data_IF_325889931643
#
_entry.id   IF_325889931643
#
_cell.length_a   1.000
_cell.length_b   1.000
_cell.length_c   1.000
_cell.angle_alpha   90.00
_cell.angle_beta   90.00
_cell.angle_gamma   90.00
#
_symmetry.space_group_name_H-M   'P 1'
#
loop_
_entity.id
_entity.type
_entity.pdbx_description
1 polymer ?
#
# COMPACT_ATOMS: atom_id res chain seq x y z
N UNK A 1 -2.38 -11.89 -8.17
CA UNK A 1 -2.89 -11.56 -9.63
C UNK A 1 -4.11 -12.25 -9.69
N UNK A 2 -4.46 -13.45 -9.22
CA UNK A 2 -5.74 -14.30 -9.18
C UNK A 2 -7.04 -13.27 -9.07
N UNK A 3 -6.65 -12.66 -7.74
CA UNK A 3 -8.10 -11.70 -7.10
C UNK A 3 -8.32 -10.44 -7.90
N UNK A 4 -7.19 -9.60 -8.51
CA UNK A 4 -6.93 -8.14 -9.02
C UNK A 4 -6.17 -8.75 -10.44
N UNK A 5 -7.12 -9.26 -11.42
CA UNK A 5 -6.30 -9.80 -13.40
C UNK A 5 -5.58 -8.21 -13.74
N UNK A 6 -6.51 -6.84 -13.21
CA UNK A 6 -6.03 -5.64 -13.94
C UNK A 6 -4.99 -5.17 -12.95
N UNK A 7 -4.34 -5.43 -11.99
CA UNK A 7 -3.04 -5.35 -11.11
C UNK A 7 -1.83 -5.66 -12.04
N UNK A 8 -1.05 -5.02 -12.35
CA UNK A 8 0.50 -5.10 -12.39
C UNK A 8 1.51 -5.28 -11.71
N UNK A 9 2.25 -6.06 -11.55
CA UNK A 9 3.40 -6.48 -10.37
C UNK A 9 4.54 -6.47 -10.83
N UNK A 10 5.16 -5.46 -10.19
CA UNK A 10 6.71 -5.55 -10.28
C UNK A 10 7.79 -5.72 -9.44
N UNK A 11 8.61 -5.66 -8.98
CA UNK A 11 9.72 -5.50 -7.77
C UNK A 11 10.50 -4.45 -7.51
N UNK A 12 10.35 -4.48 -6.53
CA UNK A 12 10.91 -3.03 -5.99
C UNK A 12 12.00 -1.94 -6.88
N UNK A 13 13.20 -2.75 -7.16
CA UNK A 13 14.30 -2.44 -8.04
C UNK A 13 14.46 -2.08 -9.59
N UNK A 14 13.03 -2.69 -9.84
CA UNK A 14 12.77 -2.79 -11.18
C UNK A 14 11.11 -1.39 -11.06
N UNK A 15 10.63 -1.05 -10.44
CA UNK A 15 9.39 -0.13 -10.44
C UNK A 15 9.61 0.71 -11.37
N UNK A 16 10.76 1.87 -10.85
CA UNK A 16 10.66 3.51 -11.45
C UNK A 16 10.72 2.87 -13.59
N UNK A 17 11.76 1.85 -13.67
CA UNK A 17 11.15 1.40 -15.25
C UNK A 17 9.99 1.02 -15.64
N UNK A 18 9.98 -0.35 -15.02
CA UNK A 18 8.62 -0.54 -14.43
C UNK A 18 7.31 0.38 -14.81
N UNK A 19 7.37 1.49 -14.20
CA UNK A 19 6.32 2.41 -14.08
C UNK A 19 6.22 3.27 -15.43
N UNK A 20 7.68 3.88 -16.11
CA UNK A 20 7.93 4.66 -17.04
C UNK A 20 7.85 4.06 -18.20
N UNK A 21 7.64 2.84 -18.14
CA UNK A 21 7.04 1.89 -19.50
C UNK A 21 5.52 1.47 -19.58
N UNK A 22 4.87 1.40 -18.58
CA UNK A 22 3.63 1.51 -18.32
C UNK A 22 2.63 3.06 -18.26
N UNK A 23 3.01 4.00 -18.48
CA UNK A 23 2.82 5.05 -18.00
C UNK A 23 2.59 6.30 -20.13
N UNK A 24 1.49 6.79 -19.70
CA UNK A 24 1.73 7.67 -20.84
C UNK A 24 2.81 8.62 -20.74
N UNK A 25 3.09 9.21 -19.72
CA UNK A 25 3.84 10.63 -19.52
C UNK A 25 4.91 10.27 -18.63
N UNK A 26 5.52 9.35 -19.30
CA UNK A 26 7.21 8.89 -18.31
C UNK A 26 6.80 8.40 -16.66
N UNK A 27 5.84 8.21 -16.18
CA UNK A 27 5.73 8.18 -14.70
C UNK A 27 4.01 7.91 -14.11
N UNK A 28 3.61 7.57 -13.07
CA UNK A 28 2.62 7.67 -12.68
C UNK A 28 1.88 9.02 -12.32
N UNK A 29 0.98 8.97 -12.49
CA UNK A 29 0.06 10.49 -12.25
C UNK A 29 -0.59 10.82 -10.60
N UNK A 30 -0.85 9.49 -9.99
CA UNK A 30 -0.57 9.69 -8.35
C UNK A 30 0.02 8.21 -8.07
N UNK A 31 0.70 8.30 -7.09
CA UNK A 31 1.75 7.57 -6.07
C UNK A 31 1.39 7.12 -4.74
N UNK A 32 0.84 6.31 -4.11
CA UNK A 32 0.21 5.64 -2.82
C UNK A 32 1.31 4.93 -2.25
N UNK A 33 2.22 5.98 -1.47
CA UNK A 33 3.48 4.91 -0.52
C UNK A 33 2.73 4.38 0.44
N UNK A 34 2.35 3.18 1.15
CA UNK A 34 1.75 2.70 1.78
C UNK A 34 2.72 1.48 2.56
N UNK A 35 3.95 1.18 2.35
CA UNK A 35 4.62 0.49 2.96
C UNK A 35 5.57 0.49 3.84
N UNK A 36 6.16 2.48 4.28
CA UNK A 36 6.71 3.07 5.22
C UNK A 36 8.19 1.94 5.15
N UNK A 37 8.44 1.44 3.89
CA UNK A 37 9.68 0.91 4.50
C UNK A 37 10.80 1.68 3.93
N UNK A 38 12.04 1.37 4.17
CA UNK A 38 13.56 2.23 3.73
C UNK A 38 13.58 2.11 2.23
N UNK A 39 13.90 3.55 1.82
CA UNK A 39 13.85 4.21 0.49
C UNK A 39 12.53 4.37 -0.62
N UNK A 40 11.48 3.79 0.39
CA UNK A 40 9.62 3.29 -0.67
C UNK A 40 9.64 5.09 -0.78
N UNK A 41 9.48 6.07 0.46
CA UNK A 41 9.23 7.26 -0.23
C UNK A 41 9.90 8.03 -1.25
N UNK A 42 11.40 7.57 -1.72
CA UNK A 42 12.13 7.71 -2.59
C UNK A 42 11.71 7.17 -3.81
N UNK A 43 11.76 5.83 -3.75
CA UNK A 43 10.84 5.22 -4.74
C UNK A 43 9.44 5.68 -5.57
N UNK A 44 9.17 6.27 -4.47
CA UNK A 44 7.16 6.73 -4.24
C UNK A 44 7.26 8.38 -5.64
N UNK A 45 8.31 9.21 -5.16
CA UNK A 45 8.34 10.65 -5.70
C UNK A 45 8.97 9.78 -7.03
N UNK A 46 10.12 8.87 -7.22
CA UNK A 46 11.26 8.75 -8.44
C UNK A 46 9.95 8.07 -9.38
N UNK A 47 9.07 7.29 -9.25
CA UNK A 47 7.95 6.49 -9.83
C UNK A 47 7.07 7.83 -10.38
N UNK A 48 6.80 9.09 -9.66
CA UNK A 48 6.15 10.15 -10.23
C UNK A 48 6.45 10.95 -11.57
N UNK A 49 5.27 10.91 -12.19
CA UNK A 49 5.37 11.88 -13.42
C UNK A 49 5.34 13.86 -12.70
N UNK A 50 5.91 14.76 -13.96
CA UNK A 50 5.48 16.19 -13.62
C UNK A 50 4.12 16.14 -13.25
N UNK A 51 4.26 16.96 -12.17
CA UNK A 51 2.78 17.79 -11.51
C UNK A 51 1.82 16.32 -11.00
N UNK A 52 2.74 15.70 -10.39
CA UNK A 52 1.82 13.75 -10.06
C UNK A 52 1.43 14.58 -8.51
N UNK A 53 0.67 13.48 -7.81
CA UNK A 53 0.17 14.06 -6.33
C UNK A 53 0.91 12.51 -5.92
N UNK A 54 1.81 12.47 -5.28
CA UNK A 54 2.32 11.71 -3.79
C UNK A 54 1.19 11.96 -3.04
N UNK A 55 0.69 10.49 -2.17
CA UNK A 55 0.24 9.90 -1.01
C UNK A 55 0.97 9.34 -0.26
N UNK A 56 1.75 9.78 0.71
CA UNK A 56 1.94 8.81 2.26
C UNK A 56 0.90 9.00 3.16
N UNK A 57 1.06 7.78 3.07
CA UNK A 57 -0.29 6.91 3.93
C UNK A 57 -0.06 6.64 5.05
N UNK A 58 1.75 5.40 4.55
CA UNK A 58 2.81 4.67 5.59
C UNK A 58 3.34 5.66 6.73
N UNK A 59 3.01 4.79 7.63
CA UNK A 59 4.36 5.44 8.83
C UNK A 59 5.42 4.95 8.64
N UNK A 60 6.44 5.99 9.05
CA UNK A 60 7.87 5.79 9.14
C UNK A 60 8.16 5.84 10.09
N UNK A 61 9.47 5.68 10.98
CA UNK A 61 9.84 5.26 12.40
C UNK A 61 11.06 6.52 12.15
N UNK A 62 11.63 6.97 10.48
CA UNK A 62 12.80 7.83 10.72
C UNK A 62 12.13 8.70 9.84
N UNK A 63 12.90 10.18 10.29
CA UNK A 63 12.67 11.19 8.98
C UNK A 63 12.75 10.81 7.64
N UNK A 64 11.78 11.15 6.85
CA UNK A 64 12.65 11.37 5.03
C UNK A 64 12.46 12.35 5.00
N UNK A 65 13.58 12.59 3.85
CA UNK A 65 14.17 13.32 3.41
C UNK A 65 13.33 13.89 1.65
N UNK A 66 13.21 15.58 1.97
CA UNK A 66 12.52 15.89 0.41
C UNK A 66 14.02 16.15 -0.60
N UNK A 67 14.44 15.62 -1.38
CA UNK A 67 15.53 16.51 -2.12
C UNK A 67 15.67 17.25 -3.01
N UNK A 68 15.19 18.56 -2.89
CA UNK A 68 14.62 19.72 -3.71
C UNK A 68 15.58 19.33 -4.77
N UNK A 69 16.59 19.53 -5.14
CA UNK A 69 17.20 19.53 -5.96
C UNK A 69 17.04 18.74 -7.02
N UNK A 70 16.97 17.21 -6.60
CA UNK A 70 16.19 16.42 -7.58
C UNK A 70 14.79 16.48 -8.09
N UNK A 71 14.62 17.42 -7.36
CA UNK A 71 12.38 17.18 -7.82
C UNK A 71 12.46 18.48 -8.39
N UNK A 72 13.58 19.15 -8.63
CA UNK A 72 13.64 20.62 -9.53
C UNK A 72 12.42 19.96 -11.03
N UNK A 73 11.53 20.74 -11.25
CA UNK A 73 10.61 20.57 -12.07
C UNK A 73 9.56 19.47 -12.60
N UNK A 74 9.88 18.95 -11.44
CA UNK A 74 8.72 17.59 -11.06
C UNK A 74 7.08 18.40 -10.63
N UNK A 75 6.74 19.69 -10.32
CA UNK A 75 5.89 20.05 -9.48
C UNK A 75 5.30 18.87 -8.84
N UNK A 76 5.62 18.51 -7.75
CA UNK A 76 5.05 16.81 -6.62
C UNK A 76 3.90 17.87 -5.80
N UNK A 77 2.54 17.50 -5.81
CA UNK A 77 1.86 18.00 -4.75
C UNK A 77 1.82 16.40 -3.71
N UNK A 78 2.50 16.87 -2.36
CA UNK A 78 2.92 15.65 -1.37
C UNK A 78 1.35 15.75 -0.57
N UNK A 79 0.50 14.48 0.00
CA UNK A 79 -0.28 14.45 0.63
C UNK A 79 -0.14 13.67 1.66
N UNK A 80 -0.17 13.83 3.11
CA UNK A 80 0.27 12.90 4.08
C UNK A 80 -1.10 12.96 5.06
N UNK A 81 -1.24 12.20 5.86
CA UNK A 81 -2.52 11.86 6.59
C UNK A 81 -2.40 10.42 6.96
N UNK A 82 -3.03 10.64 8.87
CA UNK A 82 -3.60 9.14 9.49
C UNK A 82 -5.04 8.97 8.78
N UNK A 83 -5.43 7.35 9.29
CA UNK A 83 -6.33 7.25 9.22
C UNK A 83 -7.09 8.31 10.24
N UNK A 84 -8.76 8.84 9.88
CA UNK A 84 -9.38 9.63 10.92
C UNK A 84 -10.97 8.31 10.76
N UNK A 85 -10.47 7.63 9.62
CA UNK A 85 -12.04 6.79 9.71
C UNK A 85 -13.18 7.69 9.55
N UNK A 86 -13.17 8.69 9.20
CA UNK A 86 -14.17 9.48 8.09
C UNK A 86 -15.08 8.37 6.97
N UNK A 87 -14.21 7.79 6.45
CA UNK A 87 -14.72 6.85 5.30
C UNK A 87 -15.10 5.73 5.72
N UNK A 88 -14.89 5.22 6.88
CA UNK A 88 -15.69 3.86 7.06
C UNK A 88 -17.13 3.48 7.45
N UNK A 89 -18.08 4.60 7.10
CA UNK A 89 -19.66 4.40 6.82
C UNK A 89 -19.72 3.51 5.09
N UNK A 90 -18.81 4.78 4.48
CA UNK A 90 -18.80 4.19 2.94
C UNK A 90 -18.76 3.18 2.62
N UNK A 91 -17.25 2.91 2.98
CA UNK A 91 -16.74 1.73 2.90
C UNK A 91 -17.55 0.46 3.49
N UNK A 92 -17.97 0.44 4.72
CA UNK A 92 -18.81 -0.75 4.93
C UNK A 92 -20.07 -1.20 4.28
N UNK A 93 -20.40 -0.05 3.17
CA UNK A 93 -21.70 0.24 2.67
C UNK A 93 -21.36 -0.35 1.16
N UNK A 94 -20.08 -0.10 0.87
CA UNK A 94 -19.61 -0.96 -0.48
C UNK A 94 -19.40 -2.37 -0.02
N UNK A 95 -18.72 -2.96 0.99
CA UNK A 95 -18.68 -4.28 1.38
C UNK A 95 -19.82 -4.64 1.27
N UNK A 96 -20.48 -4.10 1.67
CA UNK A 96 -21.96 -5.39 2.58
C UNK A 96 -22.98 -5.21 0.70
N UNK A 97 -22.38 -4.77 0.04
CA UNK A 97 -23.05 -4.02 -1.63
C UNK A 97 -22.12 -5.24 -2.41
N UNK A 98 -21.30 -5.37 -2.23
CA UNK A 98 -20.22 -6.48 -3.08
C UNK A 98 -19.43 -5.89 -3.70
N UNK A 99 -19.65 -4.80 -4.05
CA UNK A 99 -18.50 -3.46 -4.81
C UNK A 99 -17.29 -3.78 -4.07
N UNK A 100 -16.71 -3.66 -3.24
CA UNK A 100 -15.05 -4.33 -2.27
C UNK A 100 -15.83 -5.84 -1.96
N UNK A 101 -14.90 -6.82 -2.28
CA UNK A 101 -14.61 -7.48 -1.68
C UNK A 101 -13.33 -8.01 -0.70
N UNK A 102 -13.21 -7.55 0.47
CA UNK A 102 -12.46 -8.08 1.92
C UNK A 102 -11.73 -9.86 1.99
N UNK A 103 -12.90 -10.28 1.34
CA UNK A 103 -12.70 -11.98 1.82
C UNK A 103 -11.41 -12.78 1.47
N UNK A 104 -11.17 -12.39 0.45
CA UNK A 104 -9.41 -12.92 -0.16
C UNK A 104 -8.47 -12.45 0.80
N UNK A 105 -8.57 -11.52 1.46
CA UNK A 105 -7.61 -10.74 2.58
C UNK A 105 -7.22 -12.11 3.57
N UNK A 106 -8.10 -12.42 4.13
CA UNK A 106 -8.00 -13.08 5.37
C UNK A 106 -8.17 -14.54 5.06
N UNK A 107 -6.74 -14.65 4.75
CA UNK A 107 -6.00 -16.19 4.81
C UNK A 107 -5.90 -17.30 6.10
N UNK A 108 -5.87 -16.87 7.13
CA UNK A 108 -5.97 -17.31 8.05
C UNK A 108 -7.42 -16.97 9.33
N UNK A 109 -7.69 -18.41 10.32
CA UNK A 109 -8.36 -17.63 11.57
C UNK A 109 -7.95 -18.59 12.27
N UNK A 110 -8.14 -18.15 13.65
CA UNK A 110 -7.84 -18.69 14.77
C UNK A 110 -8.63 -18.29 16.02
N UNK A 111 -8.90 -19.45 17.15
CA UNK A 111 -9.43 -18.75 18.07
C UNK A 111 -8.56 -17.99 18.94
N UNK A 112 -9.17 -17.05 20.05
CA UNK A 112 -8.34 -16.86 20.79
C UNK A 112 -7.26 -17.87 21.80
N UNK A 113 -7.69 -18.64 21.96
CA UNK A 113 -7.06 -19.58 22.73
C UNK A 113 -5.89 -19.78 21.38
N UNK A 114 -5.20 -19.60 20.34
CA UNK A 114 -4.76 -20.04 20.03
C UNK A 114 -3.81 -18.55 19.37
N UNK A 115 -4.22 -16.96 19.81
CA UNK A 115 -3.52 -16.07 19.67
C UNK A 115 -1.74 -16.22 19.39
N UNK A 116 -0.89 -16.98 19.89
CA UNK A 116 0.14 -16.90 20.00
C UNK A 116 0.76 -18.07 18.66
N UNK A 117 0.06 -18.64 18.20
CA UNK A 117 0.27 -19.35 17.09
C UNK A 117 0.00 -18.64 15.77
N UNK A 118 -0.86 -17.78 16.12
CA UNK A 118 -1.96 -16.57 15.33
C UNK A 118 -0.97 -15.23 15.23
N UNK A 119 0.14 -15.40 15.93
CA UNK A 119 1.44 -13.90 16.13
C UNK A 119 2.38 -14.86 15.42
N UNK A 120 2.63 -16.02 15.61
CA UNK A 120 4.30 -16.75 15.15
C UNK A 120 3.81 -17.00 13.57
N UNK A 121 2.89 -17.39 13.06
CA UNK A 121 2.40 -17.43 11.31
C UNK A 121 2.71 -15.87 11.10
N UNK A 122 2.44 -14.94 11.50
CA UNK A 122 1.64 -13.28 10.73
C UNK A 122 3.46 -12.97 11.12
N UNK A 123 4.01 -12.82 11.91
CA UNK A 123 5.15 -12.41 12.27
C UNK A 123 6.11 -12.60 11.14
N UNK A 124 6.55 -14.26 10.98
CA UNK A 124 7.27 -15.15 10.08
C UNK A 124 6.70 -14.99 8.99
N UNK A 125 5.90 -14.79 8.49
CA UNK A 125 5.07 -14.48 7.03
C UNK A 125 4.86 -16.09 6.43
N UNK A 126 4.60 -17.08 7.30
CA UNK A 126 4.52 -18.56 6.80
C UNK A 126 3.26 -18.39 6.53
N UNK A 127 3.26 -19.96 5.42
CA UNK A 127 1.75 -20.15 5.09
C UNK A 127 1.01 -19.52 3.86
N UNK A 128 1.47 -18.42 3.28
CA UNK A 128 1.62 -17.18 2.47
C UNK A 128 0.50 -15.96 3.31
N UNK A 129 0.32 -16.57 4.62
CA UNK A 129 -0.56 -15.75 5.32
C UNK A 129 -0.52 -13.75 4.63
N UNK A 130 -1.63 -13.16 4.80
CA UNK A 130 -2.27 -11.74 4.33
C UNK A 130 -2.78 -11.48 5.70
N UNK A 131 -3.93 -12.01 6.01
CA UNK A 131 -4.32 -11.67 7.13
C UNK A 131 -5.44 -12.45 8.12
N UNK A 132 -5.04 -12.50 9.23
CA UNK A 132 -5.37 -13.14 10.28
C UNK A 132 -6.48 -12.89 11.13
N UNK A 133 -7.63 -13.44 10.87
CA UNK A 133 -8.61 -13.29 11.57
C UNK A 133 -8.87 -13.99 13.14
N UNK A 134 -8.93 -13.06 14.36
CA UNK A 134 -9.22 -13.81 15.73
C UNK A 134 -10.75 -13.91 15.86
N UNK A 135 -11.20 -15.42 16.48
CA UNK A 135 -12.59 -15.59 16.94
C UNK A 135 -12.82 -15.42 18.62
N UNK A 136 -13.25 -14.42 18.70
CA UNK A 136 -13.89 -14.61 20.19
C UNK A 136 -15.02 -16.44 20.28
N UNK A 137 -14.27 -17.47 20.59
CA UNK A 137 -15.38 -18.64 20.66
C UNK A 137 -16.94 -18.25 20.59
#
# INVERSE_FOLDING_TARGET
>A
REHYPDVLLCRPEACEDFVRAHSDHGGADVVLEVAGAKDTFELAWRCARPNAIVTVVALYDEAQTLPLPDMYGKNLTFKTGGVDGCDCAEILRLIAQGTIDTTPLITHRFPLSEIEEAYRIFENRLDGVIKVAITAE
#
